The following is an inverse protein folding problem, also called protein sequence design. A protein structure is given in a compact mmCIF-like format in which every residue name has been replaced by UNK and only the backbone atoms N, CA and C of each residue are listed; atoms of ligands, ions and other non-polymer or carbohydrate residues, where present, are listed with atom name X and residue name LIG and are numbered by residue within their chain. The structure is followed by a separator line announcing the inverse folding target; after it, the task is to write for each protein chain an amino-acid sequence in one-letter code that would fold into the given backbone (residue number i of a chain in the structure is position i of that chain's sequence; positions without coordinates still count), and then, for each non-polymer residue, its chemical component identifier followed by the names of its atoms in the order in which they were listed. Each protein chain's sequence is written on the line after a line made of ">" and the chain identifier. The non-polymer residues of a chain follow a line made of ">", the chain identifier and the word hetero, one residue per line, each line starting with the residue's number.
data_IF_874928144564
#
_entry.id   IF_874928144564
#
_cell.length_a   1.000
_cell.length_b   1.000
_cell.length_c   1.000
_cell.angle_alpha   90.00
_cell.angle_beta   90.00
_cell.angle_gamma   90.00
#
_symmetry.space_group_name_H-M   'P 1'
#
loop_
_entity.id
_entity.type
_entity.pdbx_description
1 polymer ?
#
# COMPACT_ATOMS: atom_id res chain seq x y z
N UNK A 1 -42.46 -1.42 27.87
CA UNK A 1 -41.15 -1.66 26.75
C UNK A 1 -40.56 -0.58 26.02
N UNK A 2 -39.28 -0.78 26.85
CA UNK A 2 -38.32 0.29 26.15
C UNK A 2 -37.06 -0.54 25.78
N UNK A 3 -37.51 -0.65 23.79
CA UNK A 3 -36.25 -1.68 23.35
C UNK A 3 -35.06 0.17 23.73
N UNK A 4 -33.86 -0.74 23.75
CA UNK A 4 -32.70 -0.53 24.15
C UNK A 4 -32.80 0.02 22.64
N UNK A 5 -32.58 1.07 21.74
CA UNK A 5 -31.34 1.99 21.00
C UNK A 5 -30.41 1.93 21.41
N UNK A 6 -29.83 1.24 21.49
CA UNK A 6 -28.25 0.93 21.57
C UNK A 6 -27.73 1.51 19.98
N UNK A 7 -27.74 3.04 20.00
CA UNK A 7 -27.21 3.57 18.77
C UNK A 7 -26.12 2.89 18.21
N UNK A 8 -25.38 2.35 17.05
CA UNK A 8 -24.44 2.07 16.29
C UNK A 8 -23.50 3.00 16.48
N UNK A 9 -22.76 2.85 17.13
CA UNK A 9 -21.60 3.90 17.47
C UNK A 9 -20.67 4.26 16.14
N UNK A 10 -21.09 5.56 15.27
CA UNK A 10 -21.02 5.85 13.95
C UNK A 10 -19.37 5.84 14.32
N UNK A 11 -18.79 5.04 13.65
CA UNK A 11 -17.46 5.35 13.73
C UNK A 11 -16.68 6.61 12.19
N UNK A 12 -16.39 7.58 12.43
CA UNK A 12 -15.88 7.97 12.03
C UNK A 12 -14.87 7.38 10.61
N UNK A 13 -15.29 7.21 8.70
CA UNK A 13 -14.38 7.11 8.30
C UNK A 13 -12.81 7.87 8.27
N UNK A 14 -12.20 7.15 7.83
CA UNK A 14 -10.56 7.81 7.82
C UNK A 14 -9.63 6.88 6.80
N UNK A 15 -8.61 7.75 6.40
CA UNK A 15 -8.02 7.11 5.52
C UNK A 15 -6.61 7.06 6.01
N UNK A 16 -5.55 5.85 5.93
CA UNK A 16 -4.46 5.80 6.91
C UNK A 16 -3.70 5.09 5.48
N UNK A 17 -2.33 6.04 5.22
CA UNK A 17 -1.13 5.76 4.17
C UNK A 17 0.19 4.73 4.87
N UNK A 18 0.16 3.84 4.06
CA UNK A 18 1.64 2.75 5.11
C UNK A 18 2.06 2.89 3.55
N UNK A 19 3.23 4.02 3.50
CA UNK A 19 4.32 3.68 2.38
C UNK A 19 5.54 3.89 2.78
N UNK A 20 6.66 3.98 1.54
CA UNK A 20 7.85 3.51 2.13
C UNK A 20 8.41 2.57 0.70
N UNK A 21 9.92 1.93 0.77
CA UNK A 21 10.70 1.53 -0.08
C UNK A 21 10.16 -0.41 -0.22
N UNK A 22 10.77 -0.48 -1.00
CA UNK A 22 10.29 -2.37 -1.14
C UNK A 22 11.33 -3.03 0.15
N UNK A 23 10.66 -3.99 0.30
CA UNK A 23 11.28 -4.86 1.43
C UNK A 23 10.92 -3.54 3.05
N UNK A 24 10.27 -2.81 2.99
CA UNK A 24 10.29 -2.74 4.21
C UNK A 24 8.81 -2.46 5.38
N UNK A 25 8.04 -3.81 4.56
CA UNK A 25 6.79 -4.08 5.74
C UNK A 25 5.97 -3.58 5.50
N UNK A 26 5.36 -2.84 4.66
CA UNK A 26 4.26 -2.19 3.73
C UNK A 26 3.13 -3.54 4.21
N UNK A 27 2.95 -4.09 3.17
CA UNK A 27 2.08 -5.21 2.75
C UNK A 27 2.39 -5.73 4.62
N UNK A 28 2.82 -6.50 5.64
CA UNK A 28 2.55 -6.78 6.49
C UNK A 28 2.00 -5.72 7.48
N UNK A 29 2.17 -4.40 7.50
CA UNK A 29 1.90 -3.61 8.33
C UNK A 29 0.11 -3.60 7.77
N UNK A 30 0.03 -3.48 6.55
CA UNK A 30 -1.17 -3.42 6.03
C UNK A 30 -2.54 -4.59 6.69
N UNK A 31 -1.49 -5.66 6.35
CA UNK A 31 -2.41 -7.19 6.85
C UNK A 31 -2.32 -7.07 8.65
N UNK A 32 -1.58 -6.43 9.12
CA UNK A 32 -1.72 -6.28 10.19
C UNK A 32 -2.79 -5.73 11.00
N UNK A 33 -3.17 -4.49 10.17
CA UNK A 33 -3.81 -3.55 10.46
C UNK A 33 -5.15 -4.77 10.14
N UNK A 34 -5.48 -4.81 9.14
CA UNK A 34 -6.59 -5.92 8.51
C UNK A 34 -7.24 -6.73 9.29
N UNK A 35 -6.28 -7.22 10.24
CA UNK A 35 -6.23 -8.46 11.16
C UNK A 35 -6.85 -7.81 12.20
N UNK A 36 -6.39 -6.75 12.74
CA UNK A 36 -7.22 -6.27 14.04
C UNK A 36 -8.19 -6.05 14.08
N UNK A 37 -8.94 -5.40 12.60
CA UNK A 37 -10.09 -5.04 11.97
C UNK A 37 -10.99 -6.05 12.39
N UNK A 38 -11.02 -7.01 11.48
CA UNK A 38 -11.36 -8.56 11.79
C UNK A 38 -11.41 -9.14 12.42
N UNK A 39 -10.66 -8.92 13.94
CA UNK A 39 -10.80 -9.58 15.36
C UNK A 39 -12.18 -8.49 15.80
N UNK A 40 -12.24 -7.59 15.76
CA UNK A 40 -13.38 -6.62 15.83
C UNK A 40 -14.22 -6.50 15.52
N UNK A 41 -14.48 -7.91 14.45
CA UNK A 41 -15.66 -8.22 14.13
C UNK A 41 -15.97 -7.17 12.76
N UNK A 42 -15.35 -7.04 12.83
CA UNK A 42 -15.76 -5.59 11.83
C UNK A 42 -15.38 -6.44 9.97
N UNK A 43 -16.29 -5.85 8.74
CA UNK A 43 -16.27 -6.53 7.39
C UNK A 43 -15.00 -5.80 7.05
N UNK A 44 -14.24 -6.91 5.99
CA UNK A 44 -12.92 -6.17 5.91
C UNK A 44 -12.76 -6.81 4.49
N UNK A 45 -11.98 -6.07 3.51
CA UNK A 45 -12.07 -6.77 2.26
C UNK A 45 -10.56 -6.33 2.30
N UNK A 46 -9.87 -6.63 1.21
CA UNK A 46 -8.06 -6.07 0.32
C UNK A 46 -8.69 -6.33 -0.57
N UNK A 47 -8.31 -4.74 -1.77
CA UNK A 47 -7.89 -4.64 -3.26
C UNK A 47 -6.50 -4.84 -3.82
N UNK A 48 -6.40 -5.15 -4.84
CA UNK A 48 -5.11 -5.12 -5.51
C UNK A 48 -4.95 -4.95 -7.03
N UNK A 49 -3.97 -4.28 -7.44
CA UNK A 49 -4.25 -4.29 -8.87
C UNK A 49 -4.08 -5.39 -9.25
N UNK A 50 -4.71 -5.95 -10.66
CA UNK A 50 -4.80 -6.64 -11.29
C UNK A 50 -3.51 -7.42 -11.64
N UNK A 51 -2.67 -5.92 -12.20
CA UNK A 51 -1.20 -6.37 -12.96
C UNK A 51 -0.28 -6.91 -12.08
N UNK A 52 -0.40 -6.63 -11.22
CA UNK A 52 0.82 -7.65 -9.71
C UNK A 52 0.28 -9.40 -10.02
N UNK A 53 0.52 -9.81 -10.42
CA UNK A 53 0.38 -11.19 -10.50
C UNK A 53 2.00 -12.11 -10.29
N UNK A 54 2.24 -11.31 -9.18
CA UNK A 54 3.39 -11.85 -8.36
C UNK A 54 3.21 -12.44 -7.32
N UNK A 55 2.01 -12.97 -7.46
CA UNK A 55 0.97 -13.94 -6.05
C UNK A 55 0.00 -14.18 -6.79
N UNK A 56 -0.43 -15.29 -5.94
CA UNK A 56 -1.86 -16.00 -6.58
C UNK A 56 -2.78 -14.88 -6.54
N UNK A 57 -3.86 -15.03 -7.50
CA UNK A 57 -4.89 -13.76 -7.78
C UNK A 57 -5.80 -13.72 -6.68
N UNK A 58 -5.45 -14.65 -5.85
CA UNK A 58 -6.70 -14.03 -4.52
C UNK A 58 -5.77 -14.04 -3.00
N UNK A 59 -4.44 -13.95 -3.30
CA UNK A 59 -4.14 -13.63 -1.93
C UNK A 59 -2.82 -12.43 -1.66
N UNK A 60 -3.19 -11.59 -0.86
CA UNK A 60 -2.15 -10.79 -0.58
C UNK A 60 -1.11 -11.77 0.48
N UNK A 61 0.08 -11.72 0.15
CA UNK A 61 0.94 -12.57 0.94
C UNK A 61 1.73 -11.55 1.51
N UNK A 62 2.41 -11.52 2.50
CA UNK A 62 3.63 -11.17 3.33
C UNK A 62 4.50 -12.51 3.06
N UNK A 63 6.11 -11.78 3.04
CA UNK A 63 7.09 -12.40 3.03
C UNK A 63 7.45 -13.82 4.35
N UNK A 64 6.29 -13.41 5.35
CA UNK A 64 5.95 -14.43 6.21
C UNK A 64 5.01 -15.40 6.13
N UNK A 65 4.54 -15.73 4.94
CA UNK A 65 3.08 -16.47 4.40
C UNK A 65 2.34 -16.30 5.16
N UNK A 66 1.78 -15.33 5.64
CA UNK A 66 0.85 -14.20 6.35
C UNK A 66 -0.42 -13.63 5.21
N UNK A 67 -1.35 -15.16 4.70
CA UNK A 67 -2.28 -14.03 3.22
C UNK A 67 -3.56 -13.90 3.74
N UNK A 68 -4.35 -13.06 3.53
CA UNK A 68 -5.78 -12.87 3.62
C UNK A 68 -5.91 -12.47 1.94
N UNK A 69 -7.32 -12.99 1.98
CA UNK A 69 -7.60 -13.35 0.68
C UNK A 69 -7.84 -11.56 0.18
N UNK A 70 -7.72 -11.71 -1.31
CA UNK A 70 -7.60 -9.92 -2.02
C UNK A 70 -8.73 -10.16 -3.13
N UNK A 71 -9.05 -8.97 -3.63
CA UNK A 71 -9.75 -8.82 -5.01
C UNK A 71 -8.80 -8.51 -6.08
N UNK A 72 -8.64 -8.49 -7.21
CA UNK A 72 -7.71 -8.30 -8.05
C UNK A 72 -8.78 -7.07 -8.84
N UNK A 73 -7.95 -5.91 -9.20
CA UNK A 73 -9.05 -5.04 -9.66
C UNK A 73 -8.24 -4.05 -10.45
N UNK A 74 -8.88 -3.11 -12.09
CA UNK A 74 -8.21 -3.33 -12.97
C UNK A 74 -8.24 -1.73 -12.79
N UNK A 75 -9.36 -1.11 -11.65
CA UNK A 75 -9.65 0.28 -11.99
C UNK A 75 -9.44 0.38 -10.65
N UNK A 76 -9.54 1.78 -10.03
CA UNK A 76 -9.63 2.40 -8.61
C UNK A 76 -11.34 2.53 -8.27
N UNK A 77 -12.24 2.81 -8.90
CA UNK A 77 -14.20 2.95 -9.37
C UNK A 77 -14.28 1.53 -8.86
N UNK A 78 -14.13 0.47 -9.70
CA UNK A 78 -14.15 -0.77 -9.35
C UNK A 78 -14.50 -0.90 -7.37
N UNK A 79 -13.93 -0.19 -6.62
CA UNK A 79 -13.43 -0.52 -5.57
C UNK A 79 -14.78 0.19 -4.84
N UNK A 80 -15.50 1.00 -5.35
CA UNK A 80 -16.86 1.86 -4.58
C UNK A 80 -18.13 0.94 -5.09
N UNK A 81 -17.67 -0.02 -6.07
CA UNK A 81 -18.96 -0.64 -6.05
C UNK A 81 -18.89 -2.37 -5.07
N UNK A 82 -17.50 -2.37 -5.30
CA UNK A 82 -17.26 -4.00 -4.25
C UNK A 82 -17.70 -3.71 -2.99
N UNK A 83 -17.30 -2.54 -2.60
CA UNK A 83 -17.44 -1.95 -0.51
C UNK A 83 -18.85 -1.55 -0.21
N UNK A 84 -19.84 -1.90 -0.44
CA UNK A 84 -20.85 -1.35 -0.66
C UNK A 84 -21.57 -1.40 1.24
N UNK A 85 -20.86 -2.63 1.80
CA UNK A 85 -20.94 -3.55 3.12
C UNK A 85 -19.97 -4.00 3.40
N UNK A 86 -18.91 -2.57 3.54
CA UNK A 86 -17.71 -3.18 4.18
C UNK A 86 -16.85 -1.83 5.24
N UNK A 87 -16.75 -2.22 6.29
CA UNK A 87 -15.94 -1.56 7.25
C UNK A 87 -14.69 -1.13 6.92
N UNK A 88 -13.83 -2.01 6.59
CA UNK A 88 -12.63 -1.64 6.57
C UNK A 88 -12.19 -2.08 4.66
N UNK A 89 -11.64 -1.15 4.53
CA UNK A 89 -10.85 -1.68 3.00
C UNK A 89 -9.91 -1.03 3.29
N UNK A 90 -8.42 -2.41 2.55
CA UNK A 90 -7.18 -2.35 2.33
C UNK A 90 -7.38 -2.10 0.89
N UNK A 91 -6.22 -1.46 0.62
CA UNK A 91 -5.89 -1.29 -0.82
C UNK A 91 -4.28 -1.37 -0.88
N UNK A 92 -3.73 -2.51 -1.73
CA UNK A 92 -2.14 -3.04 -1.52
C UNK A 92 -1.52 -2.73 -2.83
N UNK A 93 -0.79 -2.42 -2.96
CA UNK A 93 0.26 -1.91 -4.40
C UNK A 93 -0.41 -1.15 -5.18
N UNK A 94 -0.50 0.04 -4.20
CA UNK A 94 -1.58 0.97 -4.68
C UNK A 94 -0.99 1.97 -5.77
N UNK A 95 0.34 2.13 -5.67
CA UNK A 95 1.24 3.05 -6.77
C UNK A 95 1.10 2.37 -8.07
N UNK A 96 0.18 1.27 -8.54
CA UNK A 96 -0.13 0.46 -9.65
C UNK A 96 -1.18 1.05 -10.05
N UNK A 97 -2.24 1.26 -9.56
CA UNK A 97 -3.46 2.53 -9.63
C UNK A 97 -3.57 3.36 -10.60
N UNK A 98 -4.84 4.06 -10.96
CA UNK A 98 -5.09 5.48 -11.39
C UNK A 98 -5.10 6.05 -10.54
N UNK A 99 -4.98 7.70 -10.74
CA UNK A 99 -5.20 9.09 -9.63
C UNK A 99 -6.60 8.59 -9.39
N UNK A 100 -7.83 8.01 -9.92
CA UNK A 100 -8.89 8.32 -9.20
C UNK A 100 -9.04 7.62 -8.13
N UNK A 101 -8.22 6.95 -7.50
CA UNK A 101 -7.87 5.98 -6.39
C UNK A 101 -7.99 7.36 -5.43
N UNK A 102 -7.73 8.68 -5.45
CA UNK A 102 -7.58 9.93 -4.32
C UNK A 102 -8.75 9.88 -3.80
N UNK A 103 -9.72 9.90 -5.03
CA UNK A 103 -11.23 10.61 -4.99
C UNK A 103 -12.06 9.18 -4.67
N UNK A 104 -11.97 7.89 -4.71
CA UNK A 104 -12.51 6.66 -4.28
C UNK A 104 -12.33 6.93 -2.93
N UNK A 105 -11.24 6.85 -2.33
CA UNK A 105 -10.37 6.62 -0.93
C UNK A 105 -11.25 7.97 -0.11
N UNK A 106 -11.13 9.13 -0.21
CA UNK A 106 -12.01 9.77 -0.14
C UNK A 106 -13.73 9.56 0.55
N UNK A 107 -14.20 9.45 -0.73
CA UNK A 107 -15.32 9.03 -1.02
C UNK A 107 -16.11 7.69 -0.03
N UNK A 108 -14.83 6.83 -0.09
CA UNK A 108 -15.68 5.47 0.91
C UNK A 108 -15.29 6.31 2.60
N UNK A 109 -14.23 7.06 2.67
CA UNK A 109 -14.26 7.67 4.01
C UNK A 109 -15.23 8.40 4.68
N UNK A 110 -15.57 9.48 3.85
CA UNK A 110 -16.68 10.58 3.95
C UNK A 110 -18.29 9.40 4.17
N UNK A 111 -17.88 8.16 3.83
CA UNK A 111 -19.48 7.24 4.39
C UNK A 111 -19.21 6.55 5.39
N UNK A 112 -18.26 6.88 5.82
CA UNK A 112 -17.59 6.00 7.27
C UNK A 112 -16.77 4.84 7.06
N UNK A 113 -16.06 4.41 6.08
CA UNK A 113 -15.16 3.48 5.58
C UNK A 113 -13.95 3.75 6.01
N UNK A 114 -13.31 2.75 6.85
CA UNK A 114 -11.88 3.06 7.09
C UNK A 114 -10.86 2.57 5.87
N UNK A 115 -10.42 3.48 5.47
CA UNK A 115 -9.43 3.10 4.33
C UNK A 115 -7.92 2.91 4.22
N UNK A 116 -7.54 2.10 3.98
CA UNK A 116 -6.22 1.61 4.89
C UNK A 116 -5.34 1.31 3.24
N UNK A 117 -4.47 1.93 2.83
CA UNK A 117 -3.46 2.00 1.69
C UNK A 117 -2.29 1.85 1.87
N UNK A 118 -1.73 0.87 1.45
CA UNK A 118 -0.24 0.63 1.05
C UNK A 118 0.44 0.82 -0.15
N UNK A 119 1.47 1.47 -0.20
CA UNK A 119 2.06 1.26 -1.50
C UNK A 119 3.30 2.29 -1.45
N UNK A 120 4.55 2.20 -2.26
CA UNK A 120 5.68 2.50 -2.87
C UNK A 120 5.18 4.13 -3.22
N UNK A 121 6.43 5.05 -1.99
CA UNK A 121 5.72 6.52 -2.51
C UNK A 121 6.96 7.10 -3.69
N UNK A 122 8.17 6.18 -3.76
CA UNK A 122 9.01 6.72 -4.65
C UNK A 122 9.03 5.44 -5.75
N UNK A 123 9.45 6.12 -6.83
CA UNK A 123 10.02 4.81 -7.60
C UNK A 123 10.71 4.51 -7.90
N UNK A 124 11.89 3.36 -8.56
CA UNK A 124 13.25 3.34 -8.39
C UNK A 124 14.51 4.55 -8.71
N UNK A 125 13.87 5.77 -9.26
CA UNK A 125 14.95 6.84 -10.17
C UNK A 125 14.36 7.76 -8.30
N UNK A 126 13.57 7.53 -7.25
CA UNK A 126 13.45 8.42 -6.38
C UNK A 126 12.39 9.48 -6.74
N UNK A 127 11.82 9.19 -7.22
CA UNK A 127 10.63 10.31 -7.98
C UNK A 127 9.14 9.78 -7.28
N UNK A 128 8.70 10.59 -7.17
CA UNK A 128 6.80 10.43 -6.30
C UNK A 128 6.22 9.58 -7.74
N UNK A 129 5.46 8.61 -6.94
CA UNK A 129 5.51 6.92 -7.57
C UNK A 129 3.60 7.62 -7.54
N UNK A 130 2.61 7.13 -8.81
CA UNK A 130 1.62 7.09 -8.49
C UNK A 130 0.42 7.93 -7.71
N UNK A 131 -0.67 7.62 -7.81
CA UNK A 131 -1.37 8.71 -6.46
C UNK A 131 -1.20 8.37 -5.00
N UNK A 132 0.17 7.90 -4.69
CA UNK A 132 0.40 7.82 -3.56
C UNK A 132 0.74 9.04 -2.51
N UNK A 133 1.68 10.11 -2.89
CA UNK A 133 1.87 11.35 -2.65
C UNK A 133 0.46 11.58 -2.78
N UNK A 134 -0.26 11.84 -3.32
CA UNK A 134 -1.77 12.90 -3.18
C UNK A 134 -2.24 12.19 -2.09
N UNK A 135 -2.69 11.00 -2.02
CA UNK A 135 -3.08 10.14 -1.01
C UNK A 135 -2.44 10.25 0.14
N UNK A 136 -0.88 10.38 0.64
CA UNK A 136 -0.24 10.98 1.94
C UNK A 136 -0.78 12.58 2.12
N UNK A 137 -0.93 13.14 1.15
CA UNK A 137 -1.70 14.50 1.33
C UNK A 137 -2.68 14.56 2.00
N UNK A 138 -3.83 14.07 1.49
CA UNK A 138 -5.10 14.08 2.27
C UNK A 138 -5.54 12.83 3.49
N UNK A 139 -4.54 11.85 3.82
CA UNK A 139 -4.83 11.07 4.70
C UNK A 139 -5.01 11.58 6.06
N UNK A 140 -5.48 11.06 6.83
CA UNK A 140 -5.71 11.29 8.58
C UNK A 140 -4.63 11.31 9.19
N UNK A 141 -3.66 9.77 8.42
CA UNK A 141 -3.02 9.00 9.26
C UNK A 141 -1.67 8.56 8.06
N UNK A 142 -0.50 9.01 8.15
CA UNK A 142 0.76 8.40 7.09
C UNK A 142 1.79 8.07 8.33
N UNK A 143 2.03 6.62 7.85
CA UNK A 143 2.99 5.42 8.59
C UNK A 143 3.77 5.26 7.16
N UNK A 144 5.05 6.13 7.60
CA UNK A 144 6.22 5.60 6.55
C UNK A 144 7.16 4.55 7.08
N UNK A 145 7.01 3.47 6.46
CA UNK A 145 7.98 2.45 6.87
C UNK A 145 9.25 2.57 6.29
N UNK A 146 10.09 1.96 6.73
CA UNK A 146 11.76 1.65 5.66
C UNK A 146 12.37 0.07 5.49
N UNK A 147 12.96 -0.37 4.59
CA UNK A 147 13.81 -1.27 4.90
C UNK A 147 15.28 -0.82 5.70
N UNK A 148 15.89 -1.64 5.78
CA UNK A 148 17.51 -1.78 6.27
C UNK A 148 18.34 -1.68 4.73
N UNK A 149 19.40 -0.71 4.77
CA UNK A 149 20.38 -0.34 3.40
C UNK A 149 21.24 -1.76 3.73
N UNK A 150 21.26 -2.52 2.51
CA UNK A 150 22.12 -3.51 2.28
C UNK A 150 23.36 -3.02 1.93
N UNK A 151 23.94 -2.10 1.71
CA UNK A 151 25.40 -1.54 1.72
C UNK A 151 25.72 -1.50 3.27
N UNK A 152 24.98 -0.67 4.10
CA UNK A 152 25.95 0.14 5.37
C UNK A 152 24.87 -0.38 6.53
N UNK A 153 24.02 -0.87 6.37
CA UNK A 153 22.82 -1.49 7.23
C UNK A 153 22.19 0.12 8.43
N UNK A 154 22.18 1.29 7.21
CA UNK A 154 21.24 2.37 7.84
C UNK A 154 19.86 2.27 7.00
N UNK A 155 19.28 3.01 7.92
CA UNK A 155 17.55 2.85 7.10
C UNK A 155 17.51 3.30 5.81
N UNK A 156 16.85 2.85 5.00
CA UNK A 156 16.62 3.06 3.58
C UNK A 156 15.31 3.34 3.00
N UNK A 157 15.79 4.79 2.49
CA UNK A 157 14.49 5.52 1.32
C UNK A 157 14.50 5.26 0.21
N UNK A 158 14.92 4.22 -0.48
CA UNK A 158 14.35 4.03 -2.11
C UNK A 158 14.82 2.08 -3.02
N UNK A 159 14.05 2.45 -3.39
CA UNK A 159 14.28 0.84 -3.94
C UNK A 159 14.55 1.37 -5.51
N UNK A 160 16.19 0.84 -4.94
CA UNK A 160 17.35 0.76 -6.31
C UNK A 160 17.23 -0.24 -7.50
N UNK A 161 17.47 -0.52 -8.28
CA UNK A 161 17.05 -1.50 -9.43
C UNK A 161 18.32 -1.69 -9.82
N UNK A 162 18.39 -2.84 -10.06
CA UNK A 162 19.43 -3.47 -10.32
C UNK A 162 19.58 -3.88 -11.91
N UNK A 163 18.66 -3.85 -12.04
CA UNK A 163 18.84 -4.64 -13.64
C UNK A 163 18.87 -2.79 -14.68
N UNK A 164 19.22 -3.04 -15.57
CA UNK A 164 19.86 -1.74 -16.67
C UNK A 164 18.11 -1.98 -17.32
N UNK A 165 17.17 -1.33 -17.12
CA UNK A 165 15.87 -1.22 -18.01
C UNK A 165 14.51 0.18 -17.38
N UNK A 166 14.84 0.47 -18.42
CA UNK A 166 14.02 1.77 -18.42
C UNK A 166 12.58 2.12 -18.12
N UNK A 167 11.80 0.88 -18.07
CA UNK A 167 10.58 0.71 -17.92
C UNK A 167 10.26 1.01 -16.74
N UNK A 168 9.33 2.30 -16.40
CA UNK A 168 8.93 2.87 -14.48
C UNK A 168 8.75 1.24 -13.85
N UNK A 169 8.02 0.70 -14.79
CA UNK A 169 7.17 -0.53 -14.12
C UNK A 169 7.84 -1.64 -15.00
N UNK A 170 8.70 -2.63 -13.34
CA UNK A 170 8.88 -3.82 -13.42
C UNK A 170 8.55 -4.56 -12.39
N UNK A 171 7.95 -5.68 -12.56
CA UNK A 171 7.46 -6.67 -11.25
C UNK A 171 8.42 -7.07 -10.96
N UNK A 172 9.14 -6.82 -9.88
CA UNK A 172 10.52 -7.52 -9.65
C UNK A 172 10.61 -7.85 -8.00
N UNK A 173 11.36 -9.09 -7.65
CA UNK A 173 12.21 -9.29 -6.01
C UNK A 173 13.09 -9.26 -5.91
N UNK A 174 13.55 -9.86 -4.72
CA UNK A 174 15.25 -9.55 -4.53
C UNK A 174 16.78 -9.46 -5.14
N UNK A 175 16.10 -10.21 -6.70
CA UNK A 175 17.29 -9.84 -7.83
C UNK A 175 17.14 -8.98 -8.70
N UNK A 176 15.93 -8.39 -8.62
CA UNK A 176 16.02 -6.92 -9.72
C UNK A 176 16.36 -5.45 -8.77
N UNK A 177 15.53 -5.84 -7.21
CA UNK A 177 15.64 -4.30 -6.33
C UNK A 177 16.45 -4.59 -5.07
N UNK A 178 17.00 -3.60 -4.74
CA UNK A 178 18.18 -3.00 -3.49
C UNK A 178 17.22 -2.12 -2.54
N UNK A 179 17.15 -2.13 -1.28
CA UNK A 179 16.99 -0.91 -0.99
C UNK A 179 18.20 -0.40 -0.31
N UNK A 180 18.58 1.13 -0.83
CA UNK A 180 19.43 2.01 -0.45
C UNK A 180 19.24 3.14 0.46
N UNK A 181 20.19 3.19 1.39
CA UNK A 181 19.91 4.51 2.15
C UNK A 181 20.32 5.56 1.17
N UNK A 182 20.05 7.03 1.62
CA UNK A 182 19.97 8.05 0.60
C UNK A 182 21.64 8.62 -0.02
N UNK A 183 22.90 7.78 0.74
CA UNK A 183 24.46 8.04 0.49
C UNK A 183 24.68 7.09 -0.48
N UNK A 184 24.08 5.96 -0.07
CA UNK A 184 24.69 4.75 -0.87
C UNK A 184 23.82 4.92 -2.02
N UNK A 185 22.58 5.39 -1.97
CA UNK A 185 21.69 5.28 -3.62
C UNK A 185 22.59 6.41 -4.66
N UNK A 186 23.19 7.64 -4.00
CA UNK A 186 23.90 8.53 -4.70
C UNK A 186 25.20 8.20 -5.50
N UNK A 187 25.80 6.95 -4.51
CA UNK A 187 27.41 6.45 -5.08
C UNK A 187 27.17 5.21 -5.80
N UNK A 188 25.57 4.64 -6.13
CA UNK A 188 25.01 3.77 -6.80
C UNK A 188 25.07 4.38 -8.50
N UNK A 189 24.25 5.75 -8.32
CA UNK A 189 23.77 6.59 -9.38
C UNK A 189 24.91 6.98 -9.94
N UNK A 190 26.13 7.55 -9.44
CA UNK A 190 27.57 7.99 -9.74
C UNK A 190 28.43 7.04 -10.65
N UNK A 191 27.94 5.72 -9.87
CA UNK A 191 29.02 4.57 -10.28
C UNK A 191 27.99 3.87 -12.26
N UNK A 192 26.94 3.94 -12.17
CA UNK A 192 26.29 3.79 -13.72
C UNK A 192 26.69 5.00 -14.50
N UNK A 193 26.68 6.31 -14.37
CA UNK A 193 27.09 7.11 -15.37
C UNK A 193 28.63 6.93 -15.46
N UNK A 194 29.65 6.04 -15.09
CA UNK A 194 30.87 6.14 -15.32
C UNK A 194 31.01 5.19 -16.49
#
# INVERSE_FOLDING_TARGET
>A
MTENLIGEAHRPGRIEVVCGSMFSGKTEELIRRMKRAKFAKQKVEIFKPALDTRYSEEDVVSHDQNSIRSTSIESSGSILLLASDIDVVGIDEAQFLDNGLVEVCNELANRGVRVIVAGLDMDFKGVPFGPIPALCAIADEVTKVHAICVKCGLVAYVSHRLINNDKRVLLGEKDEYEPLCRECYQKAILNEKL
#
